data_IF_975223642438
#
_entry.id   IF_975223642438
#
_cell.length_a   1.000
_cell.length_b   1.000
_cell.length_c   1.000
_cell.angle_alpha   90.00
_cell.angle_beta   90.00
_cell.angle_gamma   90.00
#
_symmetry.space_group_name_H-M   'P 1'
#
loop_
_entity.id
_entity.type
_entity.pdbx_description
1 polymer ?
#
# COMPACT_ATOMS: atom_id res chain seq x y z
N UNK A 1 32.24 32.25 66.68
CA UNK A 1 31.16 32.49 66.97
C UNK A 1 30.44 31.61 65.86
N UNK A 2 29.90 30.20 66.67
CA UNK A 2 29.15 29.54 65.73
C UNK A 2 27.70 29.95 65.56
N UNK A 3 27.10 28.84 64.44
CA UNK A 3 25.87 28.95 63.74
C UNK A 3 25.94 28.92 62.18
N UNK A 4 25.37 27.44 62.03
CA UNK A 4 24.35 26.97 61.75
C UNK A 4 23.72 27.75 60.40
N UNK A 5 23.77 27.28 58.63
CA UNK A 5 22.82 26.14 58.63
C UNK A 5 23.67 25.36 57.08
N UNK A 6 24.44 24.05 57.70
CA UNK A 6 24.52 23.10 57.00
C UNK A 6 22.88 22.30 56.59
N UNK A 7 22.39 22.26 55.57
CA UNK A 7 21.24 21.09 55.87
C UNK A 7 21.04 21.07 53.92
N UNK A 8 20.35 20.13 53.74
CA UNK A 8 20.19 19.53 52.19
C UNK A 8 21.26 19.87 51.18
N UNK A 9 22.30 18.86 50.57
CA UNK A 9 23.01 18.53 49.64
C UNK A 9 22.03 18.42 48.50
N UNK A 10 21.54 19.30 47.58
CA UNK A 10 21.43 19.01 46.40
C UNK A 10 22.13 19.59 45.50
N UNK A 11 23.28 19.74 45.33
CA UNK A 11 23.81 20.21 44.19
C UNK A 11 23.46 19.39 43.18
N UNK A 12 22.51 19.67 42.22
CA UNK A 12 21.90 19.11 41.41
C UNK A 12 23.19 19.08 40.12
N UNK A 13 24.33 18.67 40.32
CA UNK A 13 25.01 18.26 39.49
C UNK A 13 24.02 17.43 38.07
N UNK A 14 23.56 18.04 37.28
CA UNK A 14 22.72 17.67 36.21
C UNK A 14 23.95 17.28 35.27
N UNK A 15 24.91 16.31 35.56
CA UNK A 15 25.99 15.63 34.92
C UNK A 15 24.50 14.37 33.52
N UNK A 16 24.47 15.26 32.56
CA UNK A 16 23.68 14.30 31.36
C UNK A 16 24.72 13.13 31.23
N UNK A 17 23.94 12.32 31.63
CA UNK A 17 25.07 10.96 31.30
C UNK A 17 25.44 10.61 30.19
N UNK A 18 26.88 10.69 30.51
CA UNK A 18 27.61 11.05 29.02
C UNK A 18 27.04 10.50 28.06
N UNK A 19 27.81 11.44 27.20
CA UNK A 19 27.52 11.30 25.35
C UNK A 19 29.31 10.90 25.58
N UNK A 20 29.78 9.68 25.71
CA UNK A 20 30.59 8.41 25.55
C UNK A 20 30.73 8.01 24.06
N UNK A 21 31.60 7.45 23.72
CA UNK A 21 31.15 7.27 22.03
C UNK A 21 30.86 6.00 21.92
N UNK A 22 30.10 5.41 23.04
CA UNK A 22 28.98 4.32 23.25
C UNK A 22 27.42 4.71 23.23
N UNK A 23 27.26 6.09 23.74
CA UNK A 23 25.74 6.57 23.66
C UNK A 23 25.49 6.82 22.09
N UNK A 24 26.16 7.18 21.18
CA UNK A 24 25.76 7.70 20.07
C UNK A 24 25.09 6.51 19.05
N UNK A 25 25.67 5.51 19.18
CA UNK A 25 25.27 4.23 18.43
C UNK A 25 24.12 3.37 18.88
N UNK A 26 24.09 4.13 20.23
CA UNK A 26 22.85 3.35 21.16
C UNK A 26 21.20 3.73 20.61
N UNK A 27 21.73 5.29 20.37
CA UNK A 27 20.28 5.65 19.41
C UNK A 27 20.35 6.13 18.09
N UNK A 28 21.07 6.12 17.47
CA UNK A 28 21.92 6.56 15.92
C UNK A 28 21.24 5.17 15.32
N UNK A 29 21.74 4.03 15.56
CA UNK A 29 21.05 2.74 14.74
C UNK A 29 19.50 2.98 15.00
N UNK A 30 18.70 2.90 16.01
CA UNK A 30 17.46 2.55 16.08
C UNK A 30 16.71 3.79 15.33
N UNK A 31 16.91 4.95 15.59
CA UNK A 31 16.57 5.96 14.68
C UNK A 31 17.09 6.09 12.92
N UNK A 32 18.18 5.26 12.66
CA UNK A 32 18.49 5.00 11.62
C UNK A 32 17.53 3.73 10.87
N UNK A 33 17.24 2.78 11.05
CA UNK A 33 16.14 1.63 11.33
C UNK A 33 14.85 2.48 11.11
N UNK A 34 14.95 3.33 11.79
CA UNK A 34 12.88 3.59 12.12
C UNK A 34 12.91 4.92 10.64
N UNK A 35 13.75 5.70 10.71
CA UNK A 35 13.79 7.01 9.81
C UNK A 35 14.24 6.37 8.51
N UNK A 36 14.90 5.65 7.96
CA UNK A 36 15.29 5.26 6.97
C UNK A 36 14.12 4.77 5.76
N UNK A 37 12.99 3.72 6.34
CA UNK A 37 11.67 3.42 5.80
C UNK A 37 11.07 4.49 5.79
N UNK A 38 11.31 5.76 6.14
CA UNK A 38 10.17 6.64 6.22
C UNK A 38 10.39 7.79 5.52
N UNK A 39 11.73 7.91 5.11
CA UNK A 39 12.37 8.78 4.14
C UNK A 39 12.24 8.00 2.61
N UNK A 40 12.43 6.12 2.73
CA UNK A 40 12.45 5.31 1.55
C UNK A 40 10.68 5.90 0.87
N UNK A 41 9.59 5.51 2.04
CA UNK A 41 8.12 5.11 1.41
C UNK A 41 7.93 7.22 1.14
N UNK A 42 8.39 8.08 1.79
CA UNK A 42 8.29 9.86 1.36
C UNK A 42 8.80 9.64 0.11
N UNK A 43 10.11 9.12 -0.54
CA UNK A 43 10.80 8.99 -2.17
C UNK A 43 9.97 8.50 -3.04
N UNK A 44 9.62 6.63 -2.57
CA UNK A 44 8.85 6.34 -3.25
C UNK A 44 7.03 7.07 -3.71
N UNK A 45 6.89 7.51 -3.02
CA UNK A 45 5.31 8.31 -2.79
C UNK A 45 5.40 9.83 -3.65
N UNK A 46 6.75 10.59 -3.67
CA UNK A 46 7.05 11.70 -4.22
C UNK A 46 7.18 11.12 -5.91
N UNK A 47 8.08 10.51 -6.27
CA UNK A 47 8.47 9.89 -7.63
C UNK A 47 7.04 9.67 -8.55
N UNK A 48 6.50 8.30 -7.43
CA UNK A 48 4.91 8.20 -7.77
C UNK A 48 3.94 8.94 -8.02
N UNK A 49 3.73 10.32 -7.35
CA UNK A 49 3.01 11.48 -7.87
C UNK A 49 3.14 12.10 -9.12
N UNK A 50 4.88 11.89 -8.95
CA UNK A 50 5.66 12.88 -10.04
C UNK A 50 4.94 12.17 -11.12
N UNK A 51 5.11 10.77 -11.39
CA UNK A 51 5.07 10.30 -12.68
C UNK A 51 3.73 9.97 -13.30
N UNK A 52 2.70 9.84 -11.65
CA UNK A 52 1.02 9.78 -11.64
C UNK A 52 0.68 11.72 -12.04
N UNK A 53 1.61 12.11 -12.19
CA UNK A 53 0.89 14.09 -12.87
C UNK A 53 1.31 14.08 -14.02
N UNK A 54 2.60 13.65 -14.83
CA UNK A 54 2.47 13.21 -16.20
C UNK A 54 1.56 12.71 -17.12
N UNK A 55 1.47 11.26 -16.46
CA UNK A 55 0.08 10.60 -17.12
C UNK A 55 -1.09 11.22 -17.24
N UNK A 56 -1.66 11.94 -15.81
CA UNK A 56 -2.50 12.74 -15.82
C UNK A 56 -2.76 14.12 -16.98
N UNK A 57 -1.40 14.54 -16.99
CA UNK A 57 -1.36 15.75 -17.97
C UNK A 57 -1.89 15.46 -19.39
N UNK A 58 -0.63 14.04 -19.77
CA UNK A 58 -1.78 13.08 -21.14
C UNK A 58 -2.94 13.24 -20.65
N UNK A 59 -3.58 12.21 -20.33
CA UNK A 59 -5.05 12.07 -19.94
C UNK A 59 -6.18 13.21 -19.86
N UNK A 60 -5.46 14.45 -19.73
CA UNK A 60 -6.25 15.74 -19.57
C UNK A 60 -6.45 15.92 -21.05
N UNK A 61 -5.46 15.75 -21.91
CA UNK A 61 -5.54 16.17 -23.22
C UNK A 61 -6.24 15.22 -24.08
N UNK A 62 -6.06 13.58 -23.87
CA UNK A 62 -6.58 12.53 -24.54
C UNK A 62 -7.54 12.15 -23.99
N UNK A 63 -8.16 12.55 -23.05
CA UNK A 63 -9.00 11.69 -21.71
C UNK A 63 -10.44 12.60 -22.14
N UNK A 64 -11.76 12.08 -22.35
CA UNK A 64 -13.06 12.40 -22.50
C UNK A 64 -13.74 12.12 -20.89
N UNK A 65 -13.97 12.85 -19.74
CA UNK A 65 -14.98 12.44 -18.64
C UNK A 65 -16.41 12.00 -19.56
N UNK A 66 -16.52 10.81 -18.67
CA UNK A 66 -18.01 10.77 -18.74
C UNK A 66 -18.71 10.44 -17.41
N UNK A 67 -19.83 11.06 -17.31
CA UNK A 67 -21.00 11.46 -16.50
C UNK A 67 -21.36 9.57 -16.07
N UNK A 68 -22.17 9.60 -17.36
CA UNK A 68 -23.07 8.23 -16.72
C UNK A 68 -21.60 7.26 -16.29
N UNK A 69 -20.61 6.82 -16.33
CA UNK A 69 -19.50 5.72 -15.64
C UNK A 69 -18.45 6.44 -14.60
N UNK A 70 -18.74 7.81 -14.71
CA UNK A 70 -18.08 8.43 -13.45
C UNK A 70 -16.44 8.21 -13.22
N UNK A 71 -16.30 7.84 -14.93
CA UNK A 71 -14.90 7.60 -15.24
C UNK A 71 -14.26 8.87 -16.67
N UNK A 72 -13.05 8.57 -16.59
CA UNK A 72 -12.64 9.61 -18.03
C UNK A 72 -12.55 8.30 -19.01
N UNK A 73 -13.17 8.31 -20.35
CA UNK A 73 -13.06 7.74 -21.21
C UNK A 73 -11.63 7.95 -22.16
N UNK A 74 -10.57 6.58 -22.72
CA UNK A 74 -9.36 7.20 -23.47
C UNK A 74 -10.16 6.24 -24.85
N UNK A 75 -9.68 7.00 -26.07
CA UNK A 75 -9.86 6.74 -27.27
C UNK A 75 -8.66 5.57 -27.38
N UNK A 76 -8.52 4.27 -27.31
CA UNK A 76 -7.90 3.41 -27.39
C UNK A 76 -8.71 2.08 -27.78
N UNK A 77 -8.18 0.87 -28.55
CA UNK A 77 -8.73 0.00 -28.91
C UNK A 77 -8.90 -0.88 -27.78
N UNK A 78 -7.15 -1.17 -27.16
CA UNK A 78 -6.78 -2.26 -26.25
C UNK A 78 -7.55 -2.19 -24.57
N UNK A 79 -8.46 -2.91 -24.76
CA UNK A 79 -9.47 -2.86 -23.74
C UNK A 79 -8.61 -2.70 -22.12
N UNK A 80 -8.77 -1.60 -21.89
CA UNK A 80 -8.26 -1.17 -20.36
C UNK A 80 -9.41 -0.66 -19.64
N UNK A 81 -8.62 -1.12 -18.17
CA UNK A 81 -9.60 -0.43 -16.93
C UNK A 81 -8.34 -0.31 -15.83
N UNK A 82 -8.50 1.37 -15.27
CA UNK A 82 -7.31 1.67 -14.07
C UNK A 82 -7.60 2.40 -13.37
N UNK A 83 -7.51 2.59 -12.26
CA UNK A 83 -7.23 3.56 -11.28
C UNK A 83 -6.45 4.54 -11.10
N UNK A 84 -6.07 5.73 -11.14
CA UNK A 84 -5.28 6.66 -11.03
C UNK A 84 -5.46 7.59 -9.48
N UNK A 85 -4.48 6.94 -8.50
CA UNK A 85 -4.27 7.22 -6.66
C UNK A 85 -3.66 9.08 -7.15
N UNK A 86 -4.31 9.19 -5.98
CA UNK A 86 -3.53 10.57 -5.69
C UNK A 86 -4.64 11.97 -5.34
N UNK A 87 -4.48 13.43 -5.22
CA UNK A 87 -5.28 14.35 -4.44
C UNK A 87 -6.74 14.46 -5.23
N UNK A 88 -6.82 13.42 -6.49
CA UNK A 88 -7.82 13.89 -7.31
C UNK A 88 -7.89 12.41 -8.13
N UNK A 89 -8.41 11.45 -7.42
CA UNK A 89 -8.50 10.19 -7.85
C UNK A 89 -9.68 10.17 -9.03
N UNK A 90 -9.10 9.24 -9.89
CA UNK A 90 -10.14 9.08 -11.10
C UNK A 90 -10.00 7.57 -11.81
N UNK A 91 -10.83 7.35 -12.36
CA UNK A 91 -10.89 6.07 -13.06
C UNK A 91 -11.08 5.96 -14.47
N UNK A 92 -9.36 5.46 -15.11
CA UNK A 92 -9.97 5.63 -16.85
C UNK A 92 -10.43 4.23 -17.64
N UNK A 93 -11.02 4.03 -18.61
CA UNK A 93 -11.37 3.32 -18.84
C UNK A 93 -11.47 3.23 -20.60
N UNK A 94 -10.82 2.28 -21.40
CA UNK A 94 -10.76 2.36 -22.48
C UNK A 94 -12.25 2.42 -23.52
N UNK A 95 -11.95 3.12 -24.28
CA UNK A 95 -13.03 2.69 -25.99
C UNK A 95 -13.54 0.99 -26.38
N UNK A 96 -12.42 0.19 -26.15
CA UNK A 96 -12.61 -1.03 -26.20
C UNK A 96 -13.12 -1.73 -24.88
N UNK A 97 -12.57 -1.14 -23.60
CA UNK A 97 -13.49 -2.04 -22.67
C UNK A 97 -14.74 -1.67 -23.09
N UNK A 98 -15.19 -0.63 -23.32
CA UNK A 98 -16.72 -0.32 -23.25
C UNK A 98 -17.49 -0.73 -24.34
N UNK A 99 -16.53 -1.13 -25.61
CA UNK A 99 -16.93 -1.95 -26.54
C UNK A 99 -17.14 -3.51 -26.10
N UNK A 100 -16.25 -4.05 -25.59
CA UNK A 100 -16.03 -5.23 -25.16
C UNK A 100 -16.95 -5.84 -24.25
N UNK A 101 -16.95 -4.91 -23.08
CA UNK A 101 -18.01 -5.27 -21.88
C UNK A 101 -19.11 -4.95 -21.94
N UNK A 102 -20.24 -6.13 -21.11
CA UNK A 102 -21.44 -5.73 -21.30
C UNK A 102 -21.71 -4.38 -19.48
N UNK A 103 -22.46 -4.10 -19.60
CA UNK A 103 -23.27 -3.08 -18.67
C UNK A 103 -22.39 -3.40 -17.45
N UNK A 104 -23.05 -4.53 -17.13
CA UNK A 104 -22.62 -5.26 -15.78
C UNK A 104 -21.43 -5.43 -15.53
N UNK A 105 -20.44 -6.26 -16.21
CA UNK A 105 -19.24 -6.56 -16.52
C UNK A 105 -18.41 -5.41 -16.32
N UNK A 106 -19.11 -4.38 -16.92
CA UNK A 106 -18.11 -2.75 -16.79
C UNK A 106 -18.24 -2.58 -15.55
N UNK A 107 -19.68 -2.53 -14.60
CA UNK A 107 -19.62 -2.01 -13.59
C UNK A 107 -18.98 -2.58 -12.21
N UNK A 108 -18.85 -3.86 -12.77
CA UNK A 108 -18.33 -5.04 -11.73
C UNK A 108 -16.74 -4.23 -11.50
N UNK A 109 -15.94 -4.23 -12.96
CA UNK A 109 -14.54 -3.46 -12.98
C UNK A 109 -14.70 -2.03 -12.26
N UNK A 110 -15.49 -0.96 -12.69
CA UNK A 110 -15.28 0.00 -12.34
C UNK A 110 -15.43 0.16 -10.65
N UNK A 111 -15.80 -0.96 -9.57
CA UNK A 111 -16.08 -0.99 -8.23
C UNK A 111 -15.04 -1.57 -7.91
N UNK A 112 -14.23 -2.55 -8.91
CA UNK A 112 -13.31 -3.47 -8.38
C UNK A 112 -11.61 -1.59 -8.69
N UNK A 113 -11.55 -0.75 -9.31
CA UNK A 113 -11.10 0.32 -9.35
C UNK A 113 -11.43 1.42 -8.37
N UNK A 114 -12.68 1.29 -7.98
CA UNK A 114 -13.18 2.16 -6.74
C UNK A 114 -12.26 1.41 -5.73
N UNK A 115 -12.13 0.64 -5.31
CA UNK A 115 -11.72 -0.57 -4.58
C UNK A 115 -10.10 0.44 -4.18
N UNK A 116 -9.62 0.01 -5.33
CA UNK A 116 -8.08 0.33 -5.23
C UNK A 116 -8.21 2.22 -4.46
N UNK A 117 -8.84 2.81 -5.08
CA UNK A 117 -8.98 4.75 -4.75
C UNK A 117 -8.93 4.15 -3.33
N UNK A 118 -10.45 3.61 -2.97
CA UNK A 118 -11.08 3.87 -1.63
C UNK A 118 -10.05 3.33 -0.23
N UNK A 119 -9.44 2.09 -1.03
CA UNK A 119 -8.14 1.40 0.00
C UNK A 119 -7.38 1.88 -0.06
N UNK A 120 -6.88 3.02 -0.58
CA UNK A 120 -5.69 3.94 -1.32
C UNK A 120 -4.47 2.77 -0.96
N UNK A 121 -4.41 1.56 -1.82
CA UNK A 121 -4.00 0.21 -2.22
C UNK A 121 -2.10 0.63 -2.74
N UNK A 122 -2.12 2.01 -3.60
CA UNK A 122 -1.01 2.48 -3.40
C UNK A 122 0.14 2.73 -2.71
N UNK A 123 -0.56 3.17 -1.17
CA UNK A 123 0.16 3.66 -0.52
C UNK A 123 1.00 2.25 0.51
N UNK A 124 -0.03 1.04 -0.18
CA UNK A 124 0.55 0.10 1.08
C UNK A 124 2.00 -0.82 -0.08
N UNK A 125 1.52 -1.27 -1.21
CA UNK A 125 2.84 -0.79 -2.50
C UNK A 125 3.88 0.38 -2.01
N UNK A 126 3.94 0.99 -2.03
CA UNK A 126 5.04 1.69 -2.18
C UNK A 126 5.41 1.59 -0.38
N UNK A 127 4.85 0.98 0.98
CA UNK A 127 5.32 1.06 2.19
C UNK A 127 5.75 -0.18 1.90
N UNK A 128 5.32 -1.21 0.88
CA UNK A 128 6.58 -2.48 0.58
C UNK A 128 7.96 -2.05 -0.45
N UNK A 129 7.50 -1.17 -1.03
CA UNK A 129 9.14 -0.91 -1.80
C UNK A 129 10.11 -0.26 -0.95
N UNK A 130 9.51 0.71 -0.23
CA UNK A 130 10.12 1.07 0.99
C UNK A 130 10.69 0.12 1.80
N UNK A 131 10.04 -0.74 2.27
CA UNK A 131 10.46 -1.75 3.16
C UNK A 131 11.76 -2.82 2.42
N UNK A 132 11.02 -3.63 1.03
CA UNK A 132 12.25 -4.12 0.06
C UNK A 132 13.30 -3.37 0.09
N UNK A 133 13.62 -2.21 -0.26
CA UNK A 133 14.44 -1.15 -0.42
C UNK A 133 15.76 -1.25 0.43
N UNK A 134 14.59 -1.06 2.10
CA UNK A 134 15.61 -0.88 2.89
C UNK A 134 16.33 -2.29 3.95
N UNK A 135 14.97 -3.07 3.98
CA UNK A 135 15.44 -4.33 4.17
C UNK A 135 16.19 -5.96 3.00
N UNK A 136 16.60 -5.10 2.07
CA UNK A 136 17.20 -5.50 1.41
C UNK A 136 17.85 -7.51 1.04
N UNK A 137 18.44 -7.37 2.60
CA UNK A 137 19.23 -8.85 2.89
C UNK A 137 18.18 -9.81 2.84
N UNK A 138 16.94 -9.12 3.81
CA UNK A 138 16.20 -10.20 4.19
C UNK A 138 15.52 -11.12 3.03
N UNK A 139 15.79 -11.91 2.93
CA UNK A 139 15.08 -12.71 1.64
C UNK A 139 13.57 -12.70 1.75
N UNK A 140 12.80 -12.45 2.72
CA UNK A 140 11.20 -11.95 2.73
C UNK A 140 11.03 -10.46 2.37
N UNK A 141 11.56 -9.65 2.66
CA UNK A 141 11.60 -8.41 1.89
C UNK A 141 11.21 -8.41 0.93
N UNK A 142 11.71 -9.04 -0.25
CA UNK A 142 11.97 -9.35 -1.70
C UNK A 142 10.30 -9.75 -2.08
N UNK A 143 10.28 -10.79 -1.59
CA UNK A 143 8.53 -10.96 -1.75
C UNK A 143 7.09 -10.02 -1.35
N UNK A 144 7.43 -9.24 -0.45
CA UNK A 144 6.42 -8.89 0.37
C UNK A 144 5.64 -7.81 -0.40
N UNK A 145 5.87 -7.04 -1.59
CA UNK A 145 4.97 -6.49 -2.54
C UNK A 145 4.77 -7.36 -3.64
N UNK A 146 4.95 -8.38 -4.35
CA UNK A 146 4.34 -9.34 -5.08
C UNK A 146 3.29 -10.01 -4.30
N UNK A 147 3.21 -10.26 -2.70
CA UNK A 147 2.26 -10.80 -1.82
C UNK A 147 1.39 -9.75 -1.73
N UNK A 148 1.42 -8.78 -1.02
CA UNK A 148 1.21 -7.78 -0.78
C UNK A 148 -0.15 -7.52 -2.20
N UNK A 149 0.77 -7.33 -3.27
CA UNK A 149 -0.10 -6.85 -4.60
C UNK A 149 -1.31 -7.74 -4.85
N UNK A 150 -1.06 -9.05 -4.51
CA UNK A 150 -1.94 -10.54 -4.89
C UNK A 150 -3.29 -9.77 -3.78
N UNK A 151 -3.14 -9.79 -2.47
CA UNK A 151 -3.94 -9.39 -1.26
C UNK A 151 -4.49 -8.45 -1.54
N UNK A 152 -4.09 -7.12 -2.18
CA UNK A 152 -4.82 -5.89 -2.68
C UNK A 152 -5.71 -6.51 -3.85
N UNK A 153 -5.33 -6.82 -4.65
CA UNK A 153 -6.29 -7.76 -5.69
C UNK A 153 -7.18 -7.82 -5.37
N UNK A 154 -7.09 -9.07 -3.97
CA UNK A 154 -7.75 -10.07 -3.67
C UNK A 154 -8.97 -9.08 -2.77
N UNK A 155 -9.17 -7.57 -2.21
CA UNK A 155 -9.44 -6.92 -1.17
C UNK A 155 -10.42 -6.12 -2.49
N UNK A 156 -9.42 -6.09 -3.34
CA UNK A 156 -10.29 -4.99 -4.55
C UNK A 156 -11.78 -5.86 -4.97
N UNK A 157 -11.49 -7.12 -5.16
CA UNK A 157 -12.24 -8.45 -5.74
C UNK A 157 -13.00 -8.38 -4.86
N UNK A 158 -13.07 -8.52 -3.46
CA UNK A 158 -13.93 -8.73 -2.14
C UNK A 158 -15.30 -7.57 -2.12
N UNK A 159 -14.52 -6.31 -2.98
CA UNK A 159 -15.03 -5.05 -2.81
C UNK A 159 -16.42 -5.53 -3.73
N UNK A 160 -15.83 -5.56 -4.83
CA UNK A 160 -16.44 -5.74 -6.53
C UNK A 160 -17.72 -6.76 -6.31
N UNK A 161 -17.39 -7.90 -5.48
CA UNK A 161 -18.17 -8.65 -5.07
C UNK A 161 -19.46 -8.30 -4.00
N UNK A 162 -19.26 -8.01 -3.58
CA UNK A 162 -19.95 -7.58 -1.73
C UNK A 162 -21.54 -6.53 -3.25
N UNK A 163 -21.00 -5.97 -4.19
CA UNK A 163 -22.06 -5.27 -4.76
C UNK A 163 -22.67 -5.70 -6.43
N UNK A 164 -21.51 -6.73 -7.28
CA UNK A 164 -21.86 -7.11 -8.38
C UNK A 164 -21.66 -8.65 -8.27
N UNK A 165 -22.65 -9.52 -9.11
CA UNK A 165 -22.64 -10.54 -9.11
C UNK A 165 -21.02 -11.61 -9.52
N UNK A 166 -20.44 -12.23 -8.95
CA UNK A 166 -19.16 -13.18 -9.22
C UNK A 166 -19.16 -13.44 -10.80
N UNK A 167 -20.09 -13.77 -11.22
CA UNK A 167 -19.95 -14.32 -12.83
C UNK A 167 -19.41 -13.15 -13.85
N UNK A 168 -20.67 -11.85 -13.42
CA UNK A 168 -20.05 -10.39 -13.94
C UNK A 168 -18.56 -10.08 -13.85
N UNK A 169 -17.59 -9.93 -12.60
CA UNK A 169 -16.25 -9.81 -12.21
C UNK A 169 -15.22 -10.96 -13.09
N UNK A 170 -15.80 -12.13 -12.77
CA UNK A 170 -14.47 -12.98 -13.43
C UNK A 170 -15.27 -12.73 -14.95
N UNK A 171 -16.42 -13.12 -16.02
CA UNK A 171 -16.19 -12.87 -17.17
C UNK A 171 -15.43 -11.44 -17.38
N UNK A 172 -15.60 -10.45 -16.82
CA UNK A 172 -14.93 -8.80 -17.24
C UNK A 172 -13.74 -8.99 -17.03
N UNK A 173 -12.94 -9.77 -16.50
CA UNK A 173 -11.64 -10.08 -15.81
C UNK A 173 -10.84 -11.06 -17.24
N UNK A 174 -12.18 -11.68 -17.61
CA UNK A 174 -11.38 -12.82 -18.63
C UNK A 174 -11.10 -12.17 -19.33
N UNK A 175 -12.35 -11.69 -20.09
CA UNK A 175 -12.50 -10.76 -21.42
C UNK A 175 -11.71 -9.88 -21.65
N UNK A 176 -11.15 -9.04 -20.72
CA UNK A 176 -10.17 -7.76 -20.65
C UNK A 176 -9.12 -8.32 -21.16
N UNK A 177 -8.63 -9.49 -20.23
CA UNK A 177 -6.98 -9.95 -20.94
C UNK A 177 -7.22 -10.72 -21.92
N UNK A 178 -8.32 -11.90 -22.13
CA UNK A 178 -8.31 -12.23 -23.33
C UNK A 178 -8.09 -11.06 -24.76
N UNK A 179 -8.66 -9.83 -24.81
CA UNK A 179 -8.78 -9.00 -25.52
C UNK A 179 -6.96 -8.08 -26.23
N UNK A 180 -6.03 -8.15 -24.82
CA UNK A 180 -4.88 -7.79 -24.87
C UNK A 180 -3.69 -8.39 -25.89
N UNK A 181 -3.76 -9.35 -26.58
CA UNK A 181 -3.02 -10.31 -27.83
C UNK A 181 -2.56 -9.61 -29.01
N UNK A 182 -1.11 -9.37 -29.26
CA UNK A 182 -0.48 -9.96 -28.71
C UNK A 182 1.17 -9.18 -28.35
N UNK A 183 1.81 -9.43 -27.28
CA UNK A 183 2.98 -8.73 -27.03
C UNK A 183 2.56 -8.28 -24.97
N UNK A 184 1.60 -7.99 -24.43
CA UNK A 184 1.90 -7.35 -23.17
C UNK A 184 1.48 -8.54 -22.36
N UNK A 185 2.23 -7.87 -20.96
CA UNK A 185 2.28 -8.94 -19.68
C UNK A 185 0.81 -8.95 -18.94
N UNK A 186 -0.31 -9.39 -19.16
CA UNK A 186 -1.08 -10.18 -18.80
C UNK A 186 -1.41 -11.42 -18.70
N UNK A 187 -0.80 -12.70 -17.68
CA UNK A 187 -0.65 -13.24 -17.88
C UNK A 187 -2.28 -13.80 -17.10
N UNK A 188 -3.03 -14.29 -18.15
CA UNK A 188 -4.42 -14.68 -17.85
C UNK A 188 -3.92 -15.95 -17.39
N UNK A 189 -2.98 -16.67 -17.60
CA UNK A 189 -2.23 -18.24 -16.80
C UNK A 189 -1.69 -17.92 -15.75
N UNK A 190 -1.60 -16.70 -15.14
CA UNK A 190 -0.51 -16.67 -13.95
C UNK A 190 -0.90 -17.00 -13.01
N UNK A 191 -0.13 -17.57 -11.81
CA UNK A 191 -0.57 -18.23 -10.75
C UNK A 191 -1.08 -17.30 -9.61
N UNK A 192 -1.01 -15.94 -9.40
CA UNK A 192 -1.72 -14.91 -9.24
C UNK A 192 -3.17 -15.09 -9.77
N UNK A 193 -3.87 -15.06 -10.88
CA UNK A 193 -4.88 -15.42 -11.63
C UNK A 193 -5.68 -16.74 -11.19
N UNK A 194 -5.41 -17.32 -10.86
CA UNK A 194 -5.62 -19.12 -10.87
C UNK A 194 -5.93 -18.93 -9.05
N UNK A 195 -5.07 -17.89 -8.19
CA UNK A 195 -5.52 -17.97 -6.97
C UNK A 195 -6.58 -16.76 -6.75
N UNK A 196 -6.33 -15.84 -7.52
CA UNK A 196 -8.18 -14.91 -7.41
C UNK A 196 -9.02 -16.07 -7.84
N UNK A 197 -8.83 -16.47 -8.85
CA UNK A 197 -10.27 -17.17 -9.33
C UNK A 197 -10.59 -18.67 -8.37
N UNK A 198 -9.97 -19.65 -8.34
CA UNK A 198 -10.21 -20.37 -6.64
C UNK A 198 -10.94 -19.67 -5.83
N UNK A 199 -10.29 -18.68 -5.38
CA UNK A 199 -10.39 -17.88 -3.88
C UNK A 199 -12.02 -16.72 -3.96
N UNK A 200 -12.25 -16.74 -5.34
CA UNK A 200 -13.54 -16.37 -5.65
C UNK A 200 -14.46 -17.35 -5.50
N UNK A 201 -14.57 -18.66 -5.86
CA UNK A 201 -14.98 -19.53 -6.18
C UNK A 201 -15.53 -20.49 -4.53
N UNK A 202 -14.54 -20.27 -3.94
CA UNK A 202 -14.65 -21.27 -2.05
C UNK A 202 -14.95 -19.60 -1.57
N UNK A 203 -16.48 -19.97 -0.61
CA UNK A 203 -16.83 -19.04 0.20
C UNK A 203 -15.95 -18.68 1.42
N UNK A 204 -15.71 -17.57 2.02
CA UNK A 204 -14.76 -16.94 2.73
C UNK A 204 -15.58 -16.85 4.04
N UNK A 205 -14.78 -17.16 5.03
CA UNK A 205 -15.06 -17.00 6.78
C UNK A 205 -13.94 -15.70 6.77
N UNK A 206 -14.88 -14.69 7.40
CA UNK A 206 -13.79 -12.96 7.67
C UNK A 206 -13.31 -13.64 9.25
N UNK A 207 -12.07 -13.48 9.52
CA UNK A 207 -11.27 -13.92 10.62
C UNK A 207 -11.75 -12.43 11.10
N UNK A 208 -12.20 -12.57 13.04
CA UNK A 208 -12.80 -12.09 13.60
C UNK A 208 -12.00 -11.21 13.81
N UNK A 209 -12.96 -10.00 14.38
CA UNK A 209 -12.19 -8.04 14.04
C UNK A 209 -10.89 -8.26 15.35
N UNK A 210 -11.22 -9.30 16.25
CA UNK A 210 -10.24 -9.19 17.04
C UNK A 210 -8.52 -9.39 16.66
N UNK A 211 -9.16 -10.89 15.96
CA UNK A 211 -7.45 -10.83 15.52
C UNK A 211 -6.65 -10.14 14.24
N UNK A 212 -7.97 -9.56 13.67
CA UNK A 212 -7.46 -8.13 12.61
C UNK A 212 -6.57 -6.95 13.68
N UNK A 213 -7.27 -6.31 14.46
CA UNK A 213 -6.64 -5.74 15.39
C UNK A 213 -5.22 -6.20 16.05
N UNK A 214 -5.13 -7.48 16.24
CA UNK A 214 -3.58 -8.04 17.23
C UNK A 214 -2.33 -7.91 15.99
N UNK A 215 -3.23 -8.68 14.59
CA UNK A 215 -2.33 -8.33 13.72
C UNK A 215 -1.52 -6.78 13.14
N UNK A 216 -2.77 -5.69 13.00
CA UNK A 216 -2.52 -4.36 12.54
C UNK A 216 -1.49 -3.88 13.99
N UNK A 217 -1.41 -4.18 15.51
CA UNK A 217 -0.81 -4.04 16.54
C UNK A 217 0.54 -4.65 16.28
N UNK A 218 1.23 -5.88 16.18
CA UNK A 218 1.76 -6.30 16.07
C UNK A 218 2.56 -5.46 15.02
N UNK A 219 1.90 -5.59 13.66
CA UNK A 219 2.75 -4.71 12.54
C UNK A 219 3.25 -3.37 12.67
N UNK A 220 2.55 -2.81 13.72
CA UNK A 220 3.05 -0.76 13.96
C UNK A 220 4.09 -1.20 15.38
N UNK A 221 3.69 -2.29 16.38
CA UNK A 221 5.03 -2.29 17.38
C UNK A 221 6.16 -2.95 16.84
N UNK A 222 6.22 -3.88 15.67
CA UNK A 222 7.56 -4.24 15.11
C UNK A 222 8.58 -3.22 15.12
N UNK A 223 8.32 -2.27 14.30
CA UNK A 223 9.21 -1.49 14.06
C UNK A 223 10.00 -0.77 15.34
N UNK A 224 9.15 -0.25 16.28
CA UNK A 224 8.95 0.18 17.21
C UNK A 224 9.71 0.08 18.65
N UNK A 225 9.77 -1.25 18.94
CA UNK A 225 10.05 -2.24 19.81
C UNK A 225 11.65 -2.25 19.74
N UNK A 226 12.67 -2.49 19.02
CA UNK A 226 13.88 -2.06 19.32
C UNK A 226 14.68 -0.52 19.90
N UNK A 227 13.71 -0.04 19.38
CA UNK A 227 14.38 1.52 19.88
C UNK A 227 14.06 1.74 21.44
N UNK A 228 12.59 1.23 21.61
CA UNK A 228 12.22 1.26 23.15
C UNK A 228 12.98 0.17 24.04
N UNK A 229 12.89 -0.92 23.66
CA UNK A 229 14.17 -1.76 24.87
C UNK A 229 15.61 -1.01 24.55
N UNK A 230 15.66 -0.59 23.45
CA UNK A 230 17.45 0.28 23.42
C UNK A 230 17.31 1.74 24.54
N UNK A 231 16.30 1.87 24.46
CA UNK A 231 15.77 3.47 25.76
C UNK A 231 15.35 3.25 27.47
N UNK A 232 14.95 1.75 27.74
CA UNK A 232 15.14 1.80 28.97
C UNK A 232 16.14 2.31 29.88
N UNK A 233 16.18 3.38 30.36
CA UNK A 233 17.73 3.52 31.56
C UNK A 233 17.29 2.17 32.10
N UNK A 234 19.01 1.67 32.91
CA UNK A 234 18.48 0.97 34.12
C UNK A 234 18.35 1.50 35.07
N UNK A 235 16.96 1.07 35.50
CA UNK A 235 16.16 1.19 36.80
C UNK A 235 16.91 0.53 37.85
N UNK A 236 18.21 1.10 38.09
CA UNK A 236 18.96 1.06 39.46
C UNK A 236 18.39 1.83 40.69
#
# INVERSE_FOLDING_TARGET
MSGLLRFCGLTFDARIPGTGPVGVPAIAVPALVALLPLVCFAHELLRARRVRARHRGVLDMVGRRSARWRATVLDHDTPAAYCLPGRRPRIVVSAGALRLLSPAQLESVLEHERAHIAGRHHLALAATEAFARVFRWLPLARETRTQTALLLEMAADDRALRRHPREALVSALYAMAAGDAPGGAFSVGGPDAVIRLRRMLEARRRPHPALRGAVVAAAVAAPVLPPLLGCVPGMG
#
